data_IF_955926139188
#
_entry.id   IF_955926139188
#
_cell.length_a   1.000
_cell.length_b   1.000
_cell.length_c   1.000
_cell.angle_alpha   90.00
_cell.angle_beta   90.00
_cell.angle_gamma   90.00
#
_symmetry.space_group_name_H-M   'P 1'
#
loop_
_entity.id
_entity.type
_entity.pdbx_description
1 polymer ?
#
# COMPACT_ATOMS: atom_id res chain seq x y z
N UNK A 1 -1.28 25.17 38.13
CA UNK A 1 -0.79 23.95 37.48
C UNK A 1 0.40 24.13 36.08
N UNK A 2 1.33 23.68 36.32
CA UNK A 2 2.61 23.91 35.63
C UNK A 2 2.74 23.04 34.45
N UNK A 3 2.38 23.69 33.25
CA UNK A 3 2.59 23.20 31.94
C UNK A 3 3.57 22.11 31.76
N UNK A 4 3.26 20.60 31.44
CA UNK A 4 4.73 19.98 31.29
C UNK A 4 5.52 20.24 30.38
N UNK A 5 6.77 20.77 30.46
CA UNK A 5 7.70 21.46 29.56
C UNK A 5 8.29 19.91 28.88
N UNK A 6 7.96 20.01 27.87
CA UNK A 6 8.53 19.03 26.49
C UNK A 6 9.41 18.78 26.93
N UNK A 7 9.89 17.45 26.70
CA UNK A 7 11.23 17.04 26.89
C UNK A 7 12.55 17.52 26.07
N UNK A 8 13.66 18.13 26.40
CA UNK A 8 14.61 18.17 25.09
C UNK A 8 14.87 17.37 24.07
N UNK A 9 14.75 16.13 23.95
CA UNK A 9 14.47 15.56 22.64
C UNK A 9 13.15 15.53 21.92
N UNK A 10 12.09 15.42 23.02
CA UNK A 10 10.90 16.08 22.10
C UNK A 10 10.91 17.47 21.38
N UNK A 11 11.34 18.36 21.91
CA UNK A 11 11.15 19.65 21.52
C UNK A 11 12.54 19.69 20.17
N UNK A 12 13.24 19.05 19.77
CA UNK A 12 14.21 18.47 18.73
C UNK A 12 13.55 18.22 17.42
N UNK A 13 12.78 16.33 17.81
CA UNK A 13 12.35 16.13 16.50
C UNK A 13 11.07 16.86 15.88
N UNK A 14 10.19 17.60 16.74
CA UNK A 14 9.17 18.24 16.10
C UNK A 14 9.74 19.58 15.53
N UNK A 15 10.76 20.20 15.88
CA UNK A 15 11.77 21.23 15.44
C UNK A 15 12.14 20.34 13.93
N UNK A 16 12.71 19.47 13.98
CA UNK A 16 13.28 18.51 12.55
C UNK A 16 11.94 18.52 11.64
N UNK A 17 11.20 17.68 12.20
CA UNK A 17 10.12 17.72 11.55
C UNK A 17 9.20 19.03 10.68
N UNK A 18 9.35 20.42 11.72
CA UNK A 18 8.35 21.57 11.04
C UNK A 18 9.63 22.29 10.31
N UNK A 19 11.01 22.04 9.97
CA UNK A 19 12.24 22.29 8.41
C UNK A 19 11.77 21.59 7.92
N UNK A 20 11.53 19.77 8.02
CA UNK A 20 11.19 19.27 6.63
C UNK A 20 9.66 19.79 5.93
N UNK A 21 8.44 20.54 6.69
CA UNK A 21 7.45 20.69 6.32
C UNK A 21 7.14 22.21 6.04
N UNK A 22 8.40 22.68 6.32
CA UNK A 22 9.18 24.48 5.83
C UNK A 22 9.40 24.28 4.22
N UNK A 23 10.57 23.45 4.32
CA UNK A 23 11.59 23.41 3.13
C UNK A 23 10.93 22.66 1.69
N UNK A 24 9.96 21.48 2.19
CA UNK A 24 8.71 21.04 1.17
C UNK A 24 7.65 21.74 0.87
N UNK A 25 7.25 22.42 1.63
CA UNK A 25 6.10 23.09 1.41
C UNK A 25 6.46 24.40 0.43
N UNK A 26 7.82 25.39 0.89
CA UNK A 26 8.08 26.20 0.13
C UNK A 26 8.40 25.77 -1.11
N UNK A 27 8.99 24.52 -1.28
CA UNK A 27 9.18 23.80 -2.72
C UNK A 27 8.06 23.90 -3.36
N UNK A 28 6.69 23.28 -2.61
CA UNK A 28 5.97 22.83 -3.20
C UNK A 28 4.84 23.77 -3.88
N UNK A 29 5.01 25.08 -3.15
CA UNK A 29 4.31 26.58 -3.65
C UNK A 29 5.46 27.38 -4.90
N UNK A 30 6.70 27.09 -4.76
CA UNK A 30 7.32 27.53 -6.09
C UNK A 30 7.08 26.87 -7.24
N UNK A 31 7.01 25.54 -7.21
CA UNK A 31 6.31 24.78 -8.07
C UNK A 31 4.90 24.85 -8.88
N UNK A 32 3.69 25.42 -7.96
CA UNK A 32 2.38 26.27 -8.24
C UNK A 32 3.28 27.42 -8.58
N UNK A 33 4.04 27.99 -8.37
CA UNK A 33 4.48 29.19 -8.94
C UNK A 33 4.40 29.32 -10.42
N UNK A 34 6.09 28.27 -10.43
CA UNK A 34 6.03 28.14 -11.68
C UNK A 34 6.06 27.45 -12.81
N UNK A 35 4.80 26.58 -12.49
CA UNK A 35 3.68 25.57 -13.75
C UNK A 35 1.83 25.91 -12.74
N UNK A 36 1.85 27.27 -13.41
CA UNK A 36 0.40 27.53 -12.66
C UNK A 36 -0.61 25.87 -13.37
N UNK A 37 -0.76 25.23 -14.02
CA UNK A 37 -1.41 23.98 -13.55
C UNK A 37 -1.62 23.44 -12.80
N UNK A 38 -0.53 23.73 -11.89
CA UNK A 38 -0.54 22.58 -10.44
C UNK A 38 -1.29 23.31 -9.37
N UNK A 39 -1.97 24.45 -9.70
CA UNK A 39 -2.97 25.35 -9.10
C UNK A 39 -4.11 24.33 -9.14
N UNK A 40 -4.75 23.79 -10.25
CA UNK A 40 -5.84 22.99 -10.62
C UNK A 40 -5.57 21.86 -10.23
N UNK A 41 -5.68 21.75 -8.88
CA UNK A 41 -5.55 20.19 -8.01
C UNK A 41 -6.40 19.29 -8.62
N UNK A 42 -8.22 19.74 -8.07
CA UNK A 42 -9.29 19.05 -8.77
C UNK A 42 -9.35 18.44 -10.03
N UNK A 43 -8.82 19.35 -11.14
CA UNK A 43 -8.61 18.94 -12.73
C UNK A 43 -8.01 17.88 -12.82
N UNK A 44 -6.26 18.22 -12.23
CA UNK A 44 -5.51 17.26 -12.22
C UNK A 44 -5.77 16.04 -11.39
N UNK A 45 -6.48 15.79 -10.52
CA UNK A 45 -6.99 14.47 -10.57
C UNK A 45 -8.09 13.83 -11.05
N UNK A 46 -8.80 14.67 -11.78
CA UNK A 46 -10.36 14.18 -12.47
C UNK A 46 -8.94 13.57 -13.96
N UNK A 47 -8.01 14.22 -14.31
CA UNK A 47 -7.05 13.79 -15.87
C UNK A 47 -6.30 12.71 -15.46
N UNK A 48 -5.36 12.26 -14.27
CA UNK A 48 -5.04 11.26 -13.85
C UNK A 48 -5.69 10.44 -13.82
N UNK A 49 -7.06 10.09 -12.73
CA UNK A 49 -7.61 9.24 -12.81
C UNK A 49 -8.60 8.83 -14.47
N UNK A 50 -9.25 9.65 -15.32
CA UNK A 50 -9.66 9.21 -16.18
C UNK A 50 -8.22 8.74 -17.51
N UNK A 51 -7.26 9.43 -17.30
CA UNK A 51 -5.55 8.65 -17.81
C UNK A 51 -5.84 7.11 -17.53
N UNK A 52 -5.94 7.21 -16.39
CA UNK A 52 -4.95 5.57 -15.52
C UNK A 52 -6.86 4.80 -15.92
N UNK A 53 -8.19 5.35 -15.98
CA UNK A 53 -9.08 4.31 -16.09
C UNK A 53 -8.62 3.81 -17.83
N UNK A 54 -8.67 4.83 -18.47
CA UNK A 54 -8.07 4.67 -20.16
C UNK A 54 -6.99 3.98 -20.72
N UNK A 55 -6.32 4.06 -19.28
CA UNK A 55 -5.29 3.12 -20.07
C UNK A 55 -4.94 1.96 -19.83
N UNK A 56 -6.32 1.53 -18.88
CA UNK A 56 -6.60 -0.04 -17.93
C UNK A 56 -7.72 -0.57 -19.06
N UNK A 57 -8.40 0.34 -19.63
CA UNK A 57 -9.24 -0.30 -20.50
C UNK A 57 -8.69 -0.43 -22.11
N UNK A 58 -7.94 0.29 -22.48
CA UNK A 58 -7.25 0.03 -23.73
C UNK A 58 -5.98 -1.04 -23.39
N UNK A 59 -5.75 -1.57 -22.52
CA UNK A 59 -5.10 -2.36 -22.12
C UNK A 59 -5.86 -3.72 -22.42
N UNK A 60 -7.41 -3.74 -21.65
CA UNK A 60 -8.01 -4.82 -21.70
C UNK A 60 -8.74 -5.20 -23.33
N UNK A 61 -9.25 -3.60 -24.10
CA UNK A 61 -9.33 -3.61 -25.37
C UNK A 61 -8.53 -4.87 -26.41
N UNK A 62 -6.92 -4.38 -26.06
CA UNK A 62 -6.24 -4.82 -27.38
C UNK A 62 -5.83 -6.05 -27.12
N UNK A 63 -5.86 -6.75 -25.48
CA UNK A 63 -5.90 -8.14 -25.39
C UNK A 63 -7.24 -8.98 -25.75
N UNK A 64 -8.49 -8.09 -25.32
CA UNK A 64 -9.25 -9.07 -26.27
C UNK A 64 -9.41 -9.32 -28.01
N UNK A 65 -8.95 -7.86 -28.23
CA UNK A 65 -8.40 -8.33 -29.81
C UNK A 65 -7.18 -8.65 -30.10
N UNK A 66 -6.84 -9.67 -29.59
CA UNK A 66 -5.47 -10.16 -29.58
C UNK A 66 -4.60 -9.28 -29.81
N UNK A 67 -4.32 -8.24 -29.95
CA UNK A 67 -3.26 -6.82 -30.24
C UNK A 67 -1.91 -7.20 -29.38
N UNK A 68 -2.17 -7.85 -28.27
CA UNK A 68 -1.21 -7.99 -27.04
C UNK A 68 -1.62 -8.71 -26.47
N UNK A 69 0.26 -9.76 -26.00
CA UNK A 69 -0.02 -11.03 -25.11
C UNK A 69 -0.62 -10.54 -23.65
N UNK A 70 -1.07 -11.95 -22.94
CA UNK A 70 -2.03 -11.05 -21.43
C UNK A 70 -0.84 -11.15 -20.42
N UNK A 71 0.12 -11.20 -20.46
CA UNK A 71 1.26 -10.68 -19.58
C UNK A 71 1.80 -8.88 -19.98
N UNK A 72 1.49 -8.42 -21.59
CA UNK A 72 1.61 -6.61 -21.11
C UNK A 72 0.00 -6.63 -20.81
N UNK A 73 -0.65 -6.88 -21.17
CA UNK A 73 -2.47 -6.30 -20.18
C UNK A 73 -1.96 -6.27 -18.98
N UNK A 74 -1.71 -7.67 -18.50
CA UNK A 74 -1.61 -7.64 -16.94
C UNK A 74 -0.43 -6.53 -16.70
N UNK A 75 0.74 -6.34 -16.46
CA UNK A 75 1.64 -4.93 -16.62
C UNK A 75 1.43 -3.62 -16.72
N UNK A 76 0.35 -3.74 -17.53
CA UNK A 76 0.21 -2.49 -18.55
C UNK A 76 -1.10 -1.68 -16.93
N UNK A 77 -2.04 -2.72 -16.99
CA UNK A 77 -3.24 -2.60 -15.86
C UNK A 77 -2.79 -2.38 -14.58
N UNK A 78 -1.55 -2.87 -14.35
CA UNK A 78 -0.98 -2.95 -12.90
C UNK A 78 -0.64 -1.48 -12.74
N UNK A 79 0.22 -0.98 -13.69
CA UNK A 79 0.63 0.10 -13.79
C UNK A 79 -0.30 1.34 -13.27
N UNK A 80 -0.96 1.04 -14.53
CA UNK A 80 -2.35 2.28 -14.78
C UNK A 80 -3.10 2.24 -12.91
N UNK A 81 -3.49 1.04 -12.60
CA UNK A 81 -3.85 0.94 -11.15
C UNK A 81 -2.96 1.34 -10.09
N UNK A 82 -1.89 1.03 -10.14
CA UNK A 82 -1.06 2.43 -9.17
C UNK A 82 -1.08 3.34 -9.01
N UNK A 83 -1.33 4.51 -10.33
CA UNK A 83 -1.79 5.80 -10.76
C UNK A 83 -3.04 5.87 -9.80
N UNK A 84 -4.51 5.36 -9.57
CA UNK A 84 -5.44 5.14 -9.34
C UNK A 84 -5.22 5.01 -7.77
N UNK A 85 -4.19 4.21 -6.79
CA UNK A 85 -3.77 4.19 -5.62
C UNK A 85 -3.76 5.38 -5.15
N UNK A 86 -2.29 6.01 -5.82
CA UNK A 86 -1.92 7.53 -5.04
C UNK A 86 -2.85 8.35 -5.21
N UNK A 87 -3.90 8.56 -5.95
CA UNK A 87 -4.86 9.31 -6.05
C UNK A 87 -5.93 8.64 -5.00
N UNK A 88 -6.36 7.29 -4.57
CA UNK A 88 -6.99 7.43 -3.58
C UNK A 88 -6.66 7.82 -1.73
N UNK A 89 -5.25 7.61 -1.89
CA UNK A 89 -3.98 8.30 -0.88
C UNK A 89 -4.65 9.42 -0.84
N UNK A 90 -4.63 10.50 -1.55
CA UNK A 90 -5.02 11.50 -1.65
C UNK A 90 -6.07 11.84 -1.54
N UNK A 91 -7.48 11.43 -1.99
CA UNK A 91 -8.95 11.76 -1.76
C UNK A 91 -9.07 10.98 -0.25
N UNK A 92 -8.79 9.76 0.28
CA UNK A 92 -8.70 9.73 1.82
C UNK A 92 -8.52 10.33 2.60
N UNK A 93 -7.34 11.65 2.47
CA UNK A 93 -7.17 13.17 3.14
C UNK A 93 -8.22 14.29 1.79
N UNK A 94 -9.20 14.38 1.16
CA UNK A 94 -9.88 14.97 1.19
C UNK A 94 -9.31 15.79 0.55
N UNK A 95 -8.07 15.89 -0.52
CA UNK A 95 -7.00 16.61 -1.35
C UNK A 95 -8.11 17.15 -2.68
N UNK A 96 -8.86 16.37 -3.11
CA UNK A 96 -9.49 16.59 -4.63
C UNK A 96 -11.08 16.64 -4.17
N UNK A 97 -11.88 17.73 -4.39
CA UNK A 97 -12.73 18.12 -4.56
C UNK A 97 -13.49 18.57 -3.27
N UNK A 98 -13.02 19.19 -2.03
CA UNK A 98 -12.78 18.81 -0.57
C UNK A 98 -14.24 18.93 0.13
N UNK A 99 -15.05 20.11 -0.90
CA UNK A 99 -16.14 20.39 -0.81
C UNK A 99 -17.47 20.57 -1.82
N UNK A 100 -16.95 19.32 -2.46
CA UNK A 100 -17.86 19.18 -3.40
C UNK A 100 -17.76 16.50 -3.41
N UNK A 101 -18.92 16.88 -2.27
CA UNK A 101 -19.19 15.38 -2.02
C UNK A 101 -19.51 14.70 -3.18
N UNK A 102 -20.42 14.68 -4.18
CA UNK A 102 -20.27 14.31 -5.36
C UNK A 102 -19.41 14.17 -6.28
N UNK A 103 -18.78 14.91 -6.67
CA UNK A 103 -17.50 14.01 -7.43
C UNK A 103 -16.51 13.82 -6.70
N UNK A 104 -16.23 14.34 -5.58
CA UNK A 104 -15.10 13.25 -3.90
C UNK A 104 -15.50 11.91 -4.48
N UNK A 105 -16.92 11.50 -3.83
CA UNK A 105 -16.93 10.23 -3.89
C UNK A 105 -17.53 9.46 -4.90
N UNK A 106 -17.56 10.23 -6.29
CA UNK A 106 -17.62 9.05 -7.73
C UNK A 106 -16.24 8.78 -7.77
N UNK A 107 -15.53 9.93 -7.51
CA UNK A 107 -13.56 9.30 -7.77
C UNK A 107 -13.52 8.57 -6.41
N UNK A 108 -14.14 8.44 -5.69
CA UNK A 108 -13.77 7.30 -4.47
C UNK A 108 -14.25 5.90 -4.76
N UNK A 109 -15.32 5.97 -5.51
CA UNK A 109 -15.89 4.55 -6.03
C UNK A 109 -15.01 4.41 -6.97
N UNK A 110 -14.58 4.84 -8.30
CA UNK A 110 -14.20 4.69 -9.77
C UNK A 110 -12.72 4.30 -9.25
N UNK A 111 -12.00 5.08 -8.30
CA UNK A 111 -10.67 4.50 -7.89
C UNK A 111 -10.63 3.06 -6.98
N UNK A 112 -12.03 2.30 -6.46
CA UNK A 112 -11.83 1.30 -5.83
C UNK A 112 -12.77 -0.28 -6.63
N UNK A 113 -13.37 0.40 -7.48
CA UNK A 113 -13.75 -0.05 -8.82
C UNK A 113 -12.47 -0.74 -9.96
N UNK A 114 -11.28 0.13 -10.31
CA UNK A 114 -10.34 0.05 -10.74
C UNK A 114 -9.28 -1.00 -9.71
N UNK A 115 -9.49 -0.77 -8.33
CA UNK A 115 -8.63 -1.68 -7.83
C UNK A 115 -9.86 -2.03 -6.81
N UNK A 116 -10.12 -3.39 -7.05
CA UNK A 116 -11.27 -4.55 -6.54
C UNK A 116 -10.53 -5.17 -5.49
N UNK A 117 -9.05 -5.55 -5.57
CA UNK A 117 -8.49 -6.01 -4.54
C UNK A 117 -8.30 -5.77 -2.88
N UNK A 118 -8.62 -4.47 -2.87
CA UNK A 118 -8.55 -3.10 -1.76
C UNK A 118 -9.68 -3.29 -0.55
N UNK A 119 -9.53 -3.10 0.07
CA UNK A 119 -10.77 -2.94 1.30
C UNK A 119 -11.51 -1.98 0.52
N UNK A 120 -12.73 -1.44 1.37
CA UNK A 120 -13.68 0.01 0.99
C UNK A 120 -12.81 0.87 1.15
N UNK A 121 -12.60 2.34 0.11
CA UNK A 121 -11.84 3.79 0.52
C UNK A 121 -12.07 4.45 1.68
N UNK A 122 -13.59 3.77 1.84
CA UNK A 122 -14.12 5.10 3.03
C UNK A 122 -13.99 4.51 4.39
N UNK A 123 -13.99 2.85 4.70
CA UNK A 123 -12.93 2.40 5.86
C UNK A 123 -11.75 2.77 5.75
N UNK A 124 -10.92 3.03 4.61
CA UNK A 124 -9.56 2.61 4.88
C UNK A 124 -9.18 4.02 5.16
N UNK A 125 -9.78 5.04 4.52
CA UNK A 125 -9.72 6.49 5.24
C UNK A 125 -10.19 6.63 6.70
N UNK A 126 -10.63 5.74 7.44
CA UNK A 126 -10.70 6.00 8.96
C UNK A 126 -9.23 5.55 9.18
N UNK A 127 -8.63 4.17 8.95
CA UNK A 127 -7.70 3.49 9.55
C UNK A 127 -6.51 4.08 8.98
N UNK A 128 -6.46 4.64 7.81
CA UNK A 128 -5.29 5.66 7.15
C UNK A 128 -5.13 7.33 7.97
N UNK A 129 -6.69 7.91 8.51
CA UNK A 129 -6.11 9.04 9.39
C UNK A 129 -5.36 8.78 10.62
N UNK A 130 -6.17 7.60 11.10
CA UNK A 130 -5.73 6.86 12.44
C UNK A 130 -3.94 6.10 12.27
N UNK A 131 -3.73 5.77 11.51
CA UNK A 131 -2.21 5.55 10.73
C UNK A 131 -1.49 6.56 10.88
N UNK A 132 -1.54 8.04 10.27
CA UNK A 132 -1.31 9.02 10.61
C UNK A 132 -0.85 9.33 12.12
N UNK A 133 -1.65 9.75 13.44
CA UNK A 133 -1.74 9.41 14.79
C UNK A 133 -0.97 8.69 15.24
N UNK A 134 -0.66 7.58 15.10
CA UNK A 134 -0.36 5.90 15.50
C UNK A 134 0.77 5.40 15.19
N UNK A 135 1.50 5.74 13.80
CA UNK A 135 2.40 5.07 12.89
C UNK A 135 3.23 4.68 13.91
N UNK A 136 3.55 3.44 13.84
CA UNK A 136 4.75 2.60 14.35
C UNK A 136 4.24 1.88 15.66
N UNK A 137 2.89 2.23 15.89
CA UNK A 137 2.50 1.61 17.18
C UNK A 137 1.96 0.10 16.92
N UNK A 138 1.16 -0.45 17.86
CA UNK A 138 -0.11 -1.46 17.78
C UNK A 138 -1.05 -0.70 17.30
N UNK A 139 -1.38 0.28 17.41
CA UNK A 139 -2.85 0.92 17.37
C UNK A 139 -2.37 1.10 15.86
N UNK A 140 -1.86 1.05 14.99
CA UNK A 140 -1.59 1.66 13.66
C UNK A 140 -2.38 0.31 12.94
N UNK A 141 -3.22 0.26 12.42
CA UNK A 141 -4.37 -0.93 11.99
C UNK A 141 -4.11 -0.81 10.68
N UNK A 142 -4.02 0.28 9.59
CA UNK A 142 -3.69 0.41 8.81
C UNK A 142 -2.30 -0.63 7.98
N UNK A 143 -0.88 -0.58 8.84
CA UNK A 143 -0.04 -0.89 8.42
C UNK A 143 0.66 -2.60 9.22
N UNK A 144 -0.38 -2.54 9.99
CA UNK A 144 -0.46 -3.69 10.65
C UNK A 144 -1.11 -4.87 9.98
N UNK A 145 -2.20 -4.28 9.16
CA UNK A 145 -2.78 -5.22 8.22
C UNK A 145 -1.97 -5.52 7.05
N UNK A 146 -1.27 -5.00 6.47
CA UNK A 146 -0.48 -5.15 5.40
C UNK A 146 1.26 -5.88 5.74
N UNK A 147 1.14 -6.09 7.26
CA UNK A 147 2.47 -7.25 7.92
C UNK A 147 3.46 -5.96 8.35
N UNK A 148 3.41 -5.19 8.71
CA UNK A 148 3.87 -4.12 9.28
C UNK A 148 4.27 -4.69 10.99
N UNK A 149 5.61 -5.19 11.43
CA UNK A 149 6.47 -5.30 12.17
C UNK A 149 5.99 -7.28 12.74
N UNK A 150 5.26 -7.50 11.45
CA UNK A 150 5.27 -9.12 11.67
C UNK A 150 6.95 -9.66 10.96
N UNK A 151 7.59 -10.89 11.22
CA UNK A 151 9.10 -11.24 11.25
C UNK A 151 9.21 -11.99 9.85
N UNK A 152 9.79 -11.94 9.09
CA UNK A 152 9.62 -12.37 7.32
C UNK A 152 10.32 -13.65 7.60
N UNK A 153 8.96 -14.24 7.35
CA UNK A 153 9.51 -15.87 6.82
C UNK A 153 7.75 -16.55 5.75
N UNK A 154 7.42 -17.33 5.83
CA UNK A 154 6.72 -18.27 5.19
C UNK A 154 5.12 -17.18 5.28
N UNK A 155 4.75 -17.56 6.54
CA UNK A 155 4.03 -16.74 7.18
C UNK A 155 3.61 -14.88 6.80
N UNK A 156 4.58 -14.12 6.42
CA UNK A 156 4.70 -13.14 6.08
C UNK A 156 4.62 -12.88 4.57
N UNK A 157 5.28 -14.26 4.12
CA UNK A 157 5.35 -13.70 2.48
C UNK A 157 3.89 -14.00 1.72
N UNK A 158 3.47 -15.35 2.37
CA UNK A 158 2.03 -15.22 2.30
C UNK A 158 1.17 -14.74 2.60
N UNK A 159 0.82 -13.46 3.98
CA UNK A 159 0.14 -12.40 3.96
C UNK A 159 0.97 -11.02 3.06
N UNK A 160 1.56 -10.83 3.02
CA UNK A 160 2.10 -9.92 1.97
C UNK A 160 1.78 -9.73 0.32
N UNK A 161 1.74 -11.24 -0.17
CA UNK A 161 1.34 -11.13 -1.30
C UNK A 161 -0.48 -11.65 -1.75
N UNK A 162 -1.36 -12.24 -0.44
CA UNK A 162 -2.60 -11.89 -0.23
C UNK A 162 -3.22 -11.62 0.97
N UNK A 163 -4.37 -10.85 0.78
CA UNK A 163 -4.92 -10.06 1.96
C UNK A 163 -6.02 -11.01 2.46
N UNK A 164 -6.71 -12.30 1.70
CA UNK A 164 -7.95 -12.90 2.03
C UNK A 164 -6.58 -14.07 3.26
N UNK A 165 -5.47 -14.42 2.53
CA UNK A 165 -4.53 -14.86 3.18
C UNK A 165 -3.99 -14.38 4.54
N UNK A 166 -3.72 -12.97 4.73
CA UNK A 166 -3.96 -12.33 5.56
C UNK A 166 -4.41 -12.13 6.65
N UNK A 167 -5.95 -12.06 6.41
CA UNK A 167 -6.75 -12.48 7.16
C UNK A 167 -7.22 -13.59 8.00
N UNK A 168 -6.94 -14.35 7.16
CA UNK A 168 -6.67 -16.08 7.83
C UNK A 168 -5.88 -16.70 7.97
N UNK A 169 -4.27 -16.17 8.26
CA UNK A 169 -3.25 -16.70 9.38
C UNK A 169 -3.56 -15.52 10.12
N UNK A 170 -4.32 -14.60 10.43
CA UNK A 170 -5.01 -14.33 11.79
C UNK A 170 -5.77 -14.35 12.42
N UNK A 171 -6.66 -15.13 11.99
CA UNK A 171 -7.80 -16.20 12.32
C UNK A 171 -7.45 -17.56 12.90
N UNK A 172 -6.30 -17.83 12.67
CA UNK A 172 -5.73 -19.34 12.65
C UNK A 172 -5.15 -19.24 14.29
N UNK A 173 -4.10 -17.62 14.54
CA UNK A 173 -3.21 -17.27 15.09
C UNK A 173 -4.46 -16.61 16.41
N UNK A 174 -5.76 -16.50 16.22
CA UNK A 174 -6.65 -15.99 17.03
C UNK A 174 -6.86 -16.92 18.40
N UNK A 175 -6.56 -16.06 19.89
CA UNK A 175 -6.71 -16.90 20.75
C UNK A 175 -8.27 -17.53 21.29
N UNK A 176 -8.96 -16.88 20.67
CA UNK A 176 -10.63 -17.62 21.14
C UNK A 176 -11.68 -17.44 19.49
N UNK A 177 -12.80 -18.21 20.20
CA UNK A 177 -13.49 -18.49 18.82
C UNK A 177 -14.19 -17.08 18.62
N UNK A 178 -14.24 -16.19 19.59
CA UNK A 178 -14.99 -14.97 19.29
C UNK A 178 -14.51 -14.20 18.53
N UNK A 179 -12.85 -14.14 18.97
CA UNK A 179 -12.11 -13.27 18.13
C UNK A 179 -11.82 -14.15 16.77
N UNK A 180 -11.68 -14.85 16.59
CA UNK A 180 -12.16 -15.31 15.16
C UNK A 180 -12.87 -15.14 14.20
N UNK A 181 -14.35 -15.19 14.69
CA UNK A 181 -15.91 -14.91 14.29
C UNK A 181 -15.62 -13.15 13.86
N UNK A 182 -15.41 -12.38 14.74
CA UNK A 182 -14.64 -10.63 15.15
C UNK A 182 -14.08 -10.73 13.63
N UNK A 183 -12.79 -11.49 13.11
CA UNK A 183 -12.22 -11.31 12.24
C UNK A 183 -12.72 -11.35 10.98
N UNK A 184 -13.45 -12.58 10.84
CA UNK A 184 -14.11 -13.03 9.43
C UNK A 184 -15.01 -12.13 9.61
N UNK A 185 -15.65 -11.74 10.47
CA UNK A 185 -16.95 -10.46 10.16
C UNK A 185 -16.35 -9.35 9.44
N UNK A 186 -15.34 -8.68 10.25
CA UNK A 186 -14.67 -7.70 9.63
C UNK A 186 -13.90 -7.72 8.14
N UNK A 187 -13.43 -8.74 7.64
CA UNK A 187 -12.95 -8.91 6.42
C UNK A 187 -13.66 -8.83 5.84
N UNK A 188 -14.99 -9.52 5.80
CA UNK A 188 -16.73 -9.61 4.73
C UNK A 188 -16.73 -8.08 4.79
N UNK A 189 -16.51 -7.72 5.63
CA UNK A 189 -17.48 -6.27 5.92
C UNK A 189 -16.39 -4.89 5.04
N UNK A 190 -15.24 -5.34 5.49
CA UNK A 190 -14.32 -4.25 4.72
C UNK A 190 -13.87 -4.56 3.43
N UNK A 191 -13.75 -5.78 3.26
CA UNK A 191 -13.84 -6.24 1.01
C UNK A 191 -15.25 -5.95 0.81
N UNK A 192 -16.14 -5.89 1.43
CA UNK A 192 -17.41 -6.28 0.37
C UNK A 192 -17.72 -4.49 -0.48
N UNK A 193 -18.43 -4.71 -1.28
CA UNK A 193 -19.01 -6.21 -2.47
C UNK A 193 -17.50 -6.41 -3.35
N UNK A 194 -16.26 -5.33 -3.65
CA UNK A 194 -15.54 -5.59 -4.68
C UNK A 194 -14.54 -6.16 -4.30
N UNK A 195 -13.66 -6.49 -3.37
CA UNK A 195 -12.48 -7.28 -2.67
C UNK A 195 -13.53 -8.94 -2.34
N UNK A 196 -14.41 -9.11 -2.12
CA UNK A 196 -14.95 -10.46 -1.72
C UNK A 196 -14.77 -10.97 -3.34
N UNK A 197 -15.34 -10.21 -4.28
CA UNK A 197 -15.70 -10.54 -6.05
C UNK A 197 -14.36 -10.89 -6.20
N UNK A 198 -13.00 -9.89 -6.13
CA UNK A 198 -11.40 -9.85 -6.76
C UNK A 198 -11.18 -11.14 -6.44
N UNK A 199 -11.10 -11.38 -4.87
CA UNK A 199 -10.58 -13.03 -4.59
C UNK A 199 -11.01 -13.88 -4.52
N UNK A 200 -12.64 -13.64 -4.42
CA UNK A 200 -13.18 -15.21 -5.23
C UNK A 200 -13.06 -15.39 -6.89
N UNK A 201 -12.73 -14.89 -7.28
CA UNK A 201 -12.33 -14.70 -8.90
C UNK A 201 -11.09 -15.50 -8.92
N UNK A 202 -10.04 -14.92 -8.18
CA UNK A 202 -8.49 -15.19 -7.96
C UNK A 202 -8.49 -16.54 -7.59
N UNK A 203 -9.45 -17.07 -6.44
CA UNK A 203 -9.27 -18.25 -6.07
C UNK A 203 -10.30 -19.20 -6.85
N UNK A 204 -10.69 -18.82 -7.69
CA UNK A 204 -11.68 -20.07 -8.63
C UNK A 204 -10.61 -20.02 -9.80
N UNK A 205 -9.87 -19.27 -10.20
CA UNK A 205 -8.60 -19.47 -10.96
C UNK A 205 -7.67 -20.26 -11.13
N UNK A 206 -6.98 -19.88 -9.42
CA UNK A 206 -5.81 -20.95 -8.80
C UNK A 206 -6.59 -22.45 -8.73
N UNK A 207 -7.41 -22.20 -8.09
CA UNK A 207 -8.56 -23.81 -8.03
C UNK A 207 -8.17 -24.83 -9.43
N UNK A 208 -9.20 -24.12 -9.82
CA UNK A 208 -9.26 -24.42 -11.60
C UNK A 208 -7.71 -24.87 -12.23
N UNK A 209 -7.35 -23.59 -12.21
CA UNK A 209 -5.76 -24.51 -13.06
C UNK A 209 -4.71 -24.92 -12.33
N UNK A 210 -4.99 -25.08 -11.18
CA UNK A 210 -3.76 -25.72 -10.37
C UNK A 210 -4.48 -27.38 -9.68
N UNK A 211 -5.69 -27.17 -10.06
CA UNK A 211 -6.28 -29.00 -10.47
C UNK A 211 -6.31 -29.76 -11.58
N UNK A 212 -6.23 -28.73 -12.85
CA UNK A 212 -5.76 -29.14 -13.90
C UNK A 212 -4.44 -29.60 -14.28
N UNK A 213 -3.65 -28.10 -13.71
CA UNK A 213 -2.15 -29.02 -13.70
C UNK A 213 -1.92 -30.30 -13.00
N UNK A 214 -1.69 -30.33 -11.56
CA UNK A 214 -1.79 -31.42 -10.94
C UNK A 214 -2.31 -32.87 -11.11
N UNK A 215 -3.50 -33.09 -12.01
CA UNK A 215 -4.34 -34.34 -12.54
C UNK A 215 -3.61 -34.25 -13.84
N UNK A 216 -3.56 -33.23 -14.85
CA UNK A 216 -2.47 -33.54 -15.55
C UNK A 216 -0.69 -34.74 -15.49
N UNK A 217 -0.29 -33.84 -14.58
CA UNK A 217 1.25 -34.33 -14.12
C UNK A 217 1.14 -35.14 -13.44
N UNK A 218 -0.73 -35.80 -12.49
CA UNK A 218 -0.06 -37.29 -12.25
C UNK A 218 -0.59 -38.32 -13.23
N UNK A 219 -0.84 -37.75 -14.16
CA UNK A 219 -1.35 -39.07 -15.90
C UNK A 219 -2.99 -39.14 -15.76
N UNK A 220 -3.80 -38.69 -14.97
CA UNK A 220 -5.45 -38.26 -14.98
C UNK A 220 -5.66 -37.04 -15.09
N UNK A 221 -5.65 -36.31 -16.44
CA UNK A 221 -6.53 -34.95 -16.49
C UNK A 221 -7.76 -35.21 -16.44
N UNK A 222 -8.43 -33.84 -15.82
CA UNK A 222 -9.87 -34.15 -15.50
C UNK A 222 -10.39 -33.36 -16.82
N UNK A 223 -11.94 -34.27 -17.07
CA UNK A 223 -12.50 -33.76 -18.02
C UNK A 223 -13.50 -32.77 -18.02
N UNK A 224 -13.69 -31.14 -18.02
CA UNK A 224 -14.27 -30.59 -17.67
C UNK A 224 -15.58 -30.31 -18.47
N UNK A 225 -16.58 -30.21 -18.02
CA UNK A 225 -17.58 -29.66 -18.88
C UNK A 225 -17.53 -28.72 -19.79
N UNK A 226 -18.49 -28.19 -20.64
CA UNK A 226 -18.60 -27.20 -21.72
C UNK A 226 -18.84 -25.92 -21.20
N UNK A 227 -19.68 -26.30 -19.81
CA UNK A 227 -19.86 -25.29 -18.75
C UNK A 227 -19.36 -24.72 -18.38
N UNK A 228 -18.41 -25.27 -17.59
CA UNK A 228 -17.41 -24.78 -16.93
C UNK A 228 -15.93 -24.43 -17.37
N UNK A 229 -15.67 -25.22 -18.76
CA UNK A 229 -14.90 -24.34 -19.40
C UNK A 229 -15.11 -22.66 -20.07
N UNK A 230 -16.84 -22.53 -20.35
CA UNK A 230 -17.23 -21.41 -20.77
C UNK A 230 -17.04 -20.17 -19.22
N UNK A 231 -17.69 -20.94 -18.13
CA UNK A 231 -17.20 -20.29 -17.35
C UNK A 231 -16.03 -19.73 -16.87
N UNK A 232 -15.00 -20.48 -17.38
CA UNK A 232 -13.63 -20.44 -16.84
C UNK A 232 -13.12 -19.48 -18.04
N UNK A 233 -13.76 -19.25 -19.17
CA UNK A 233 -13.03 -18.15 -20.04
C UNK A 233 -13.14 -16.82 -19.22
N UNK A 234 -14.22 -16.05 -18.84
CA UNK A 234 -14.77 -15.38 -18.22
C UNK A 234 -13.66 -15.07 -16.90
N UNK A 235 -13.48 -15.77 -16.36
CA UNK A 235 -12.65 -15.79 -15.12
C UNK A 235 -11.39 -15.68 -15.52
N UNK A 236 -10.37 -16.68 -16.91
CA UNK A 236 -9.59 -16.04 -17.40
C UNK A 236 -9.16 -14.64 -17.53
N UNK A 237 -10.31 -14.35 -18.38
CA UNK A 237 -10.29 -12.70 -19.31
C UNK A 237 -10.02 -11.84 -17.88
N UNK A 238 -11.14 -11.86 -16.48
CA UNK A 238 -11.35 -11.23 -15.94
C UNK A 238 -9.53 -11.17 -15.21
N UNK A 239 -9.14 -12.25 -15.16
CA UNK A 239 -7.68 -12.28 -13.95
C UNK A 239 -6.67 -11.30 -15.26
N UNK A 240 -6.64 -11.97 -16.28
CA UNK A 240 -6.06 -11.05 -17.33
C UNK A 240 -5.94 -9.85 -16.93
N UNK A 241 -7.24 -9.43 -17.40
CA UNK A 241 -7.56 -7.58 -17.14
C UNK A 241 -7.55 -6.75 -16.19
N UNK A 242 -7.96 -7.46 -14.92
CA UNK A 242 -8.67 -6.74 -13.59
C UNK A 242 -7.79 -7.06 -12.51
N UNK A 243 -8.35 -8.77 -12.23
CA UNK A 243 -7.97 -9.09 -11.22
C UNK A 243 -6.45 -9.77 -10.89
N UNK A 244 -5.54 -10.40 -11.39
CA UNK A 244 -3.67 -10.62 -11.80
C UNK A 244 -3.47 -9.27 -11.82
N UNK A 245 -3.43 -8.45 -12.19
CA UNK A 245 -2.89 -7.03 -12.28
C UNK A 245 -2.98 -6.19 -10.70
N UNK A 246 -3.91 -6.32 -10.33
CA UNK A 246 -4.31 -6.16 -8.81
C UNK A 246 -3.82 -6.66 -7.74
N UNK A 247 -3.64 -8.03 -8.02
CA UNK A 247 -2.89 -9.06 -7.09
C UNK A 247 -1.50 -8.66 -7.20
N UNK A 248 -0.88 -8.04 -8.17
CA UNK A 248 0.48 -8.56 -8.42
C UNK A 248 0.98 -6.75 -8.04
N UNK A 249 0.25 -5.89 -7.80
CA UNK A 249 -0.12 -4.47 -7.79
C UNK A 249 -0.04 -4.25 -6.28
N UNK A 250 -0.88 -4.78 -5.12
CA UNK A 250 -1.10 -5.24 -4.07
C UNK A 250 0.54 -5.79 -3.47
N UNK A 251 0.90 -7.27 -4.21
CA UNK A 251 1.89 -7.83 -3.54
C UNK A 251 3.04 -6.21 -3.76
N UNK A 252 3.29 -5.66 -4.60
CA UNK A 252 4.37 -4.57 -4.63
C UNK A 252 4.26 -3.63 -3.65
N UNK A 253 2.95 -2.93 -3.22
CA UNK A 253 2.56 -1.86 -2.68
C UNK A 253 2.92 -2.33 -1.22
N UNK A 254 2.50 -3.39 -0.97
CA UNK A 254 2.32 -4.21 0.40
C UNK A 254 3.61 -4.43 0.77
N UNK A 255 4.43 -5.50 0.28
CA UNK A 255 5.80 -5.23 0.30
C UNK A 255 6.81 -3.92 0.11
N UNK A 256 6.39 -3.13 -0.36
CA UNK A 256 7.34 -1.37 -0.06
C UNK A 256 7.06 -0.54 1.26
N UNK A 257 5.45 -0.85 1.41
CA UNK A 257 4.86 -0.12 2.40
C UNK A 257 5.11 -0.99 3.54
N UNK A 258 5.18 -2.03 4.35
CA UNK A 258 5.43 -2.56 5.38
C UNK A 258 6.79 -3.17 5.34
N UNK A 259 7.81 -2.50 4.45
CA UNK A 259 9.45 -2.28 4.44
C UNK A 259 9.44 -1.05 5.28
N UNK A 260 8.98 0.04 4.28
CA UNK A 260 9.34 1.14 4.91
C UNK A 260 9.15 1.53 6.11
N UNK A 261 7.64 1.30 6.60
CA UNK A 261 7.31 1.88 8.20
C UNK A 261 8.08 0.80 9.02
N UNK A 262 8.55 1.64 10.21
CA UNK A 262 8.65 0.91 11.21
C UNK A 262 8.01 0.92 12.30
N UNK A 263 8.26 -0.02 13.44
CA UNK A 263 7.23 -1.03 13.91
C UNK A 263 7.19 -0.81 15.60
N UNK A 264 6.95 -1.05 16.72
CA UNK A 264 7.08 -0.67 17.95
C UNK A 264 7.59 -0.04 18.73
N UNK A 265 9.08 0.43 18.80
CA UNK A 265 10.09 1.29 19.04
C UNK A 265 10.21 2.96 18.32
N UNK A 266 8.95 2.92 18.16
CA UNK A 266 8.97 4.28 16.93
C UNK A 266 8.56 5.28 18.74
N UNK A 267 9.06 6.26 18.88
CA UNK A 267 8.78 7.43 19.78
C UNK A 267 7.31 8.51 19.56
N UNK A 268 6.48 8.65 20.13
CA UNK A 268 5.32 9.01 20.09
C UNK A 268 5.20 10.43 19.26
N UNK A 269 4.92 10.74 18.33
CA UNK A 269 4.90 11.89 17.84
C UNK A 269 6.00 12.49 17.39
N UNK A 270 7.08 11.15 16.98
CA UNK A 270 8.40 11.02 16.40
C UNK A 270 8.59 11.03 14.62
N UNK A 271 7.79 12.17 14.23
CA UNK A 271 7.58 11.20 12.73
C UNK A 271 8.98 11.25 11.74
N UNK A 272 9.83 11.56 12.06
CA UNK A 272 11.34 11.28 11.82
C UNK A 272 11.79 9.55 11.76
N UNK A 273 11.02 8.84 12.88
CA UNK A 273 11.11 7.37 13.05
C UNK A 273 10.16 6.62 13.07
N UNK A 274 8.71 7.37 12.00
CA UNK A 274 7.65 6.66 11.57
C UNK A 274 7.93 5.64 10.23
N UNK A 275 8.86 6.27 8.99
CA UNK A 275 9.20 6.25 7.90
C UNK A 275 10.75 5.94 7.71
N UNK A 276 11.50 5.14 6.45
CA UNK A 276 12.65 5.42 5.92
C UNK A 276 11.89 5.19 4.52
N UNK A 277 13.56 6.27 4.06
CA UNK A 277 13.10 6.03 2.31
C UNK A 277 13.62 4.84 1.73
N UNK A 278 12.73 4.45 0.68
CA UNK A 278 12.92 3.23 0.12
C UNK A 278 13.06 3.38 -1.32
N UNK A 279 14.64 3.81 -2.43
CA UNK A 279 14.82 3.83 -3.44
C UNK A 279 15.84 3.48 -4.02
N UNK A 280 16.30 2.51 -3.63
CA UNK A 280 17.28 1.95 -4.52
C UNK A 280 16.81 1.25 -5.95
N UNK A 281 17.49 1.47 -6.49
CA UNK A 281 17.47 1.20 -8.44
C UNK A 281 16.77 0.06 -8.41
N UNK A 282 17.06 -0.93 -8.33
CA UNK A 282 16.96 -2.89 -7.59
C UNK A 282 15.25 -2.94 -7.48
N UNK A 283 15.12 -1.99 -6.73
CA UNK A 283 13.14 -1.95 -6.12
C UNK A 283 12.35 -1.28 -7.69
N UNK A 284 12.92 -0.76 -8.34
CA UNK A 284 11.97 -0.49 -9.15
C UNK A 284 11.16 -0.94 -9.98
N UNK A 285 11.30 -2.66 -10.69
CA UNK A 285 10.22 -3.83 -10.45
C UNK A 285 8.31 -3.58 -9.70
N UNK A 286 8.87 -3.38 -8.77
CA UNK A 286 7.94 -3.24 -7.23
C UNK A 286 7.81 -1.85 -7.21
N UNK A 287 7.98 -0.73 -7.66
CA UNK A 287 7.79 0.58 -7.49
C UNK A 287 7.24 1.01 -8.73
N UNK A 288 7.34 0.32 -9.78
CA UNK A 288 6.61 0.65 -11.13
C UNK A 288 4.97 0.17 -10.64
N UNK A 289 4.65 -0.73 -9.73
CA UNK A 289 3.48 -0.96 -9.75
C UNK A 289 3.06 -0.59 -8.16
N UNK A 290 3.97 0.34 -7.52
CA UNK A 290 3.12 1.20 -6.52
C UNK A 290 3.14 2.60 -6.86
N UNK A 291 3.74 3.15 -8.44
CA UNK A 291 4.07 4.13 -8.37
C UNK A 291 4.76 5.10 -7.75
N UNK A 292 6.35 4.32 -7.50
CA UNK A 292 7.68 5.21 -6.67
C UNK A 292 7.16 5.11 -5.27
N UNK A 293 5.98 4.64 -4.93
CA UNK A 293 5.86 5.15 -3.13
C UNK A 293 6.54 5.04 -2.24
N UNK A 294 7.43 4.02 -2.46
CA UNK A 294 8.87 3.95 -0.88
C UNK A 294 9.51 5.05 -1.38
N UNK A 295 9.68 5.89 -2.83
CA UNK A 295 10.30 7.16 -2.67
C UNK A 295 9.86 8.37 -1.92
N UNK A 296 8.26 8.04 -2.39
CA UNK A 296 7.59 9.80 -2.00
C UNK A 296 6.60 9.24 -0.51
N UNK A 297 6.19 8.18 0.05
CA UNK A 297 5.08 7.89 0.63
C UNK A 297 5.83 8.83 2.55
N UNK A 298 7.15 8.26 2.63
CA UNK A 298 7.92 9.10 3.84
C UNK A 298 7.51 10.80 3.91
N UNK A 299 7.52 11.56 2.38
CA UNK A 299 7.59 12.85 2.30
C UNK A 299 5.60 12.87 3.03
N UNK A 300 4.71 12.40 2.59
CA UNK A 300 3.39 12.31 2.99
C UNK A 300 2.93 12.32 4.43
N UNK A 301 3.90 11.67 5.41
CA UNK A 301 3.89 11.95 6.96
C UNK A 301 4.30 13.60 7.46
N UNK A 302 5.58 14.06 6.49
CA UNK A 302 5.66 15.20 6.70
C UNK A 302 4.81 16.41 5.99
N UNK A 303 4.20 15.77 4.99
CA UNK A 303 3.58 17.23 4.47
C UNK A 303 2.09 16.71 4.07
N UNK A 304 1.00 16.02 4.54
CA UNK A 304 0.16 15.94 4.42
C UNK A 304 -0.72 16.27 3.10
N UNK A 305 -0.73 17.26 2.96
CA UNK A 305 -1.54 18.12 2.14
C UNK A 305 -1.16 18.30 0.81
N UNK A 306 0.46 18.03 0.70
CA UNK A 306 0.66 17.72 -0.91
C UNK A 306 0.54 16.42 -1.50
N UNK A 307 -0.45 16.58 -2.78
CA UNK A 307 -0.89 15.35 -3.54
C UNK A 307 0.20 14.82 -4.20
N UNK A 308 0.44 13.94 -4.50
CA UNK A 308 1.06 12.59 -4.85
C UNK A 308 2.34 13.13 -5.60
N UNK A 309 1.32 13.97 -7.34
CA UNK A 309 2.41 14.14 -7.91
C UNK A 309 3.41 15.48 -7.60
N UNK A 310 3.26 16.29 -6.84
CA UNK A 310 4.02 17.24 -6.52
C UNK A 310 4.90 16.30 -5.31
N UNK A 311 4.58 15.51 -4.57
CA UNK A 311 5.38 14.60 -3.91
C UNK A 311 6.82 14.45 -4.45
N UNK A 312 6.12 13.45 -5.71
CA UNK A 312 7.27 13.03 -6.87
C UNK A 312 8.14 14.53 -7.40
N UNK A 313 7.80 15.44 -7.35
CA UNK A 313 8.49 17.16 -8.23
C UNK A 313 9.32 17.48 -6.97
N UNK A 314 8.80 16.81 -5.84
CA UNK A 314 9.51 18.13 -4.58
C UNK A 314 10.27 16.53 -3.83
N UNK A 315 10.69 15.44 -4.67
CA UNK A 315 11.18 14.37 -3.86
C UNK A 315 12.92 14.63 -3.45
N UNK A 316 13.86 15.75 -4.62
CA UNK A 316 15.03 15.44 -4.52
C UNK A 316 15.08 16.63 -3.24
N UNK A 317 14.43 17.61 -3.25
CA UNK A 317 14.37 18.66 -1.79
C UNK A 317 14.24 18.07 -0.67
N UNK A 318 12.82 17.34 -0.92
CA UNK A 318 12.73 16.25 0.13
C UNK A 318 13.54 15.39 0.77
N UNK A 319 13.78 14.69 0.01
CA UNK A 319 15.16 13.78 0.55
C UNK A 319 16.13 14.30 1.19
N UNK A 320 16.98 15.67 0.85
CA UNK A 320 17.78 16.50 0.88
C UNK A 320 17.84 16.14 2.75
N UNK A 321 16.67 17.35 3.03
CA UNK A 321 16.68 17.62 4.16
C UNK A 321 15.72 16.53 5.17
N UNK A 322 15.27 15.94 4.25
CA UNK A 322 14.71 14.26 5.69
C UNK A 322 15.86 13.70 6.50
N UNK A 323 17.10 13.73 5.15
CA UNK A 323 18.69 13.08 5.48
C UNK A 323 19.16 13.83 6.21
N UNK A 324 19.24 15.25 6.64
CA UNK A 324 19.52 16.30 7.44
C UNK A 324 19.35 16.27 8.47
N UNK A 325 17.57 15.53 8.87
CA UNK A 325 17.04 16.15 10.26
C UNK A 325 17.05 14.23 10.71
N UNK A 326 18.10 13.23 10.03
CA UNK A 326 17.85 11.55 10.27
C UNK A 326 16.67 10.85 9.73
N UNK A 327 16.13 11.08 9.06
CA UNK A 327 15.21 10.00 8.17
C UNK A 327 16.32 9.22 7.57
N UNK A 328 15.44 7.81 7.69
CA UNK A 328 16.88 6.88 7.35
C UNK A 328 16.59 5.92 5.83
N UNK A 329 17.39 5.95 4.99
CA UNK A 329 17.33 5.51 3.39
C UNK A 329 18.14 4.26 3.76
N UNK A 330 16.71 2.63 2.97
CA UNK A 330 17.06 2.19 2.37
C UNK A 330 18.29 1.22 3.96
N UNK A 331 17.67 1.65 4.96
CA UNK A 331 17.62 0.54 6.09
C UNK A 331 16.85 -1.10 5.47
N UNK A 332 17.70 -2.07 5.38
CA UNK A 332 17.10 -2.84 4.80
C UNK A 332 17.25 -4.25 5.93
N UNK A 333 18.30 -3.19 6.85
CA UNK A 333 18.27 -4.40 7.89
C UNK A 333 17.10 -4.37 8.81
N UNK A 334 15.63 -3.61 8.64
CA UNK A 334 14.74 -3.88 9.46
C UNK A 334 13.85 -5.03 9.25
N UNK A 335 14.47 -5.65 7.79
CA UNK A 335 13.76 -7.03 7.22
C UNK A 335 14.18 -7.74 8.52
N UNK A 336 15.30 -7.86 9.04
CA UNK A 336 15.38 -9.12 9.89
C UNK A 336 15.16 -8.72 11.70
N UNK A 337 15.04 -7.40 11.23
CA UNK A 337 14.29 -6.78 12.58
C UNK A 337 12.87 -6.34 12.98
N UNK A 338 12.05 -7.53 12.26
CA UNK A 338 10.94 -7.23 11.90
C UNK A 338 9.94 -5.78 12.31
N UNK A 339 10.63 -4.77 11.06
CA UNK A 339 10.35 -3.49 11.00
C UNK A 339 10.73 -2.34 12.58
N UNK A 340 12.00 -3.11 13.33
CA UNK A 340 11.99 -2.46 14.63
C UNK A 340 13.13 -0.76 13.90
N UNK A 341 12.84 0.26 14.67
CA UNK A 341 13.61 1.49 14.38
C UNK A 341 15.55 1.42 14.89
N UNK A 342 15.49 1.05 16.06
CA UNK A 342 16.38 0.22 17.00
C UNK A 342 17.22 -0.70 16.41
N UNK A 343 18.41 -1.24 16.55
CA UNK A 343 19.12 -2.23 16.61
C UNK A 343 18.24 -3.34 17.63
N UNK A 344 18.05 -4.76 17.19
CA UNK A 344 17.61 -5.42 18.22
C UNK A 344 18.99 -5.94 19.08
N UNK A 345 19.14 -5.29 20.28
CA UNK A 345 19.93 -5.58 21.24
C UNK A 345 20.70 -7.22 21.60
N UNK A 346 21.54 -7.25 21.02
CA UNK A 346 21.51 -8.72 21.50
C UNK A 346 22.04 -9.07 23.18
N UNK A 347 21.47 -9.23 23.27
CA UNK A 347 21.31 -9.85 24.90
C UNK A 347 22.17 -10.89 24.81
N UNK A 348 23.48 -10.82 24.85
CA UNK A 348 24.47 -11.75 25.29
C UNK A 348 23.75 -12.29 26.27
N UNK A 349 23.62 -13.10 26.96
CA UNK A 349 23.26 -14.20 27.93
C UNK A 349 24.41 -13.92 29.42
N UNK A 350 24.36 -13.54 30.08
CA UNK A 350 25.63 -12.39 30.75
C UNK A 350 26.89 -13.47 31.50
N UNK A 351 27.77 -13.24 30.97
CA UNK A 351 28.81 -14.00 31.93
C UNK A 351 28.33 -13.74 33.71
N UNK A 352 27.91 -14.46 34.16
CA UNK A 352 28.02 -14.52 35.59
C UNK A 352 29.23 -13.92 36.22
N UNK A 353 29.74 -13.33 36.44
CA UNK A 353 31.13 -12.52 37.24
C UNK A 353 30.07 -12.85 38.79
N UNK A 354 31.17 -13.73 39.20
CA UNK A 354 30.82 -14.59 40.32
C UNK A 354 32.51 -14.23 41.36
N UNK A 355 32.14 -13.34 42.05
CA UNK A 355 33.55 -13.13 43.38
C UNK A 355 33.14 -14.01 44.17
#
# INVERSE_FOLDING_TARGET
>A
MSRPTASPAIANHLQAAARVREVVGVRGNQLRQRYPILQHQDALGVAILAFALAGMGAAAWLYIEQQIAWWVCLLASAFFASLTHELEHDLIHSMYFRKQRVPHNLMMLLVWMARPSTINPWVRRHLHLNHHKTSGSEADMEERAITNGEPWGIARLLMVGDNMMSSFIRVLRAPTWARKRYIIGRTLAVYAPFGLLNWATWYVFLGFHGSDLLSSALGSPIIWSTDTLAFMHWIDLAVVVLVGPNVLRTFCLHFISSNMHYYGDVEAGNVIQQTQVLNPWWLWPLQAFCFNFGSTHGIHHFVVKEPFYIRQLTAPVAHQVMREVGVRFNDFGTFARANRWQAVRSEHPGVAQNA
#
